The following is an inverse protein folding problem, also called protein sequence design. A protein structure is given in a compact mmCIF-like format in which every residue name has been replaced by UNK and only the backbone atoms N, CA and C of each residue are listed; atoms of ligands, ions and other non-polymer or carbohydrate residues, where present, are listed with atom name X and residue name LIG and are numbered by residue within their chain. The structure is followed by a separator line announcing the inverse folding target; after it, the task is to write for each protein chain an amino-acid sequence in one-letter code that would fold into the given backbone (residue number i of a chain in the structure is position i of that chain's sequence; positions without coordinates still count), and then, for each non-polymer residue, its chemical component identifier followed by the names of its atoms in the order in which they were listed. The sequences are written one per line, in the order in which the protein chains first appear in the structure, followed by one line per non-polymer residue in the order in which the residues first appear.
data_IF_462060894123
#
_entry.id   IF_462060894123
#
_cell.length_a   1.000
_cell.length_b   1.000
_cell.length_c   1.000
_cell.angle_alpha   90.00
_cell.angle_beta   90.00
_cell.angle_gamma   90.00
#
_symmetry.space_group_name_H-M   'P 1'
#
loop_
_entity.id
_entity.type
_entity.pdbx_description
1 polymer ?
#
# COMPACT_ATOMS: atom_id res chain seq x y z
N UNK A 1 -19.50 -5.51 17.30
CA UNK A 1 -18.33 -4.04 16.86
C UNK A 1 -17.13 -4.84 17.26
N UNK A 2 -16.80 -6.21 18.17
CA UNK A 2 -15.51 -6.48 18.32
C UNK A 2 -14.95 -6.98 16.67
N UNK A 3 -15.67 -7.66 16.37
CA UNK A 3 -15.24 -8.41 15.07
C UNK A 3 -14.77 -7.83 13.80
N UNK A 4 -15.21 -6.22 13.57
CA UNK A 4 -14.55 -4.90 12.78
C UNK A 4 -13.28 -4.54 13.45
N UNK A 5 -12.75 -4.77 15.00
CA UNK A 5 -11.78 -4.31 15.21
C UNK A 5 -10.65 -5.21 15.28
N UNK A 6 -11.39 -6.67 15.62
CA UNK A 6 -9.83 -7.59 15.73
C UNK A 6 -9.96 -7.78 13.66
N UNK A 7 -10.85 -7.52 13.10
CA UNK A 7 -10.57 -7.87 12.07
C UNK A 7 -9.24 -6.62 10.96
N UNK A 8 -9.65 -5.24 11.58
CA UNK A 8 -8.42 -4.47 11.33
C UNK A 8 -7.08 -4.77 11.93
N UNK A 9 -7.44 -5.11 13.33
CA UNK A 9 -5.99 -5.51 14.02
C UNK A 9 -4.93 -6.94 13.15
N UNK A 10 -6.15 -7.30 12.60
CA UNK A 10 -5.72 -8.87 11.47
C UNK A 10 -5.14 -8.26 10.69
N UNK A 11 -5.67 -7.42 9.72
CA UNK A 11 -5.53 -7.15 8.28
C UNK A 11 -4.07 -5.95 8.44
N UNK A 12 -4.21 -5.40 9.23
CA UNK A 12 -2.95 -4.56 10.07
C UNK A 12 -1.48 -5.15 10.32
N UNK A 13 -2.12 -6.26 10.94
CA UNK A 13 -0.67 -6.46 11.98
C UNK A 13 -0.49 -8.31 11.98
N UNK A 14 -1.44 -8.88 11.43
CA UNK A 14 -1.26 -9.96 10.59
C UNK A 14 -1.49 -10.72 9.44
N UNK A 15 -2.09 -10.15 8.69
CA UNK A 15 -2.20 -10.47 7.17
C UNK A 15 -1.69 -9.05 6.15
N UNK A 16 -0.62 -8.32 6.85
CA UNK A 16 0.29 -7.27 6.48
C UNK A 16 0.93 -7.75 5.06
N UNK A 17 0.15 -6.75 4.16
CA UNK A 17 0.28 -6.92 2.16
C UNK A 17 1.52 -6.94 1.73
N UNK A 18 2.64 -6.27 3.11
CA UNK A 18 3.84 -5.47 2.41
C UNK A 18 4.87 -6.73 3.04
N UNK A 19 4.39 -7.30 4.15
CA UNK A 19 5.69 -8.03 5.06
C UNK A 19 4.72 -9.44 5.19
N UNK A 20 3.95 -9.99 4.79
CA UNK A 20 3.23 -11.50 4.87
C UNK A 20 3.08 -11.39 3.17
N UNK A 21 2.59 -10.91 2.36
CA UNK A 21 2.07 -11.09 0.93
C UNK A 21 3.12 -10.70 0.14
N UNK A 22 4.45 -9.82 0.24
CA UNK A 22 5.21 -9.53 -0.50
C UNK A 22 4.46 -7.86 -1.53
N UNK A 23 3.31 -7.60 -1.46
CA UNK A 23 3.21 -7.34 -2.68
C UNK A 23 3.42 -5.30 -1.93
N UNK A 24 4.05 -4.39 -3.21
CA UNK A 24 4.52 -2.74 -3.28
C UNK A 24 5.79 -2.84 -2.95
N UNK A 25 6.58 -3.74 -3.02
CA UNK A 25 8.05 -3.53 -3.20
C UNK A 25 8.55 -2.23 -3.80
N UNK A 26 8.15 -2.16 -4.91
CA UNK A 26 8.29 -0.85 -6.03
C UNK A 26 8.57 0.67 -5.14
N UNK A 27 7.26 1.04 -4.21
CA UNK A 27 7.43 2.09 -4.00
C UNK A 27 8.56 2.25 -2.69
N UNK A 28 8.33 1.14 -1.72
CA UNK A 28 8.44 0.60 -0.79
C UNK A 28 10.52 1.18 -0.83
N UNK A 29 10.91 0.39 -1.67
CA UNK A 29 12.39 0.74 -2.25
C UNK A 29 12.74 1.91 -2.45
N UNK A 30 11.77 2.50 -3.00
CA UNK A 30 12.49 3.92 -3.84
C UNK A 30 11.99 5.43 -2.73
N UNK A 31 11.02 5.08 -2.43
CA UNK A 31 10.95 6.21 -1.33
C UNK A 31 11.02 6.32 0.55
N UNK A 32 11.65 4.70 1.19
CA UNK A 32 11.91 5.20 2.47
C UNK A 32 13.64 5.50 2.91
N UNK A 33 13.81 6.09 2.10
CA UNK A 33 15.17 7.06 2.09
C UNK A 33 15.39 8.38 2.93
N UNK A 34 13.84 9.05 3.24
CA UNK A 34 13.66 9.72 4.22
C UNK A 34 12.87 9.64 5.05
N UNK A 35 12.31 10.04 6.58
CA UNK A 35 11.00 9.58 7.25
C UNK A 35 9.69 10.69 6.35
N UNK A 36 10.42 11.81 6.45
CA UNK A 36 9.42 12.68 5.64
C UNK A 36 8.62 11.97 4.05
N UNK A 37 9.72 11.51 3.63
CA UNK A 37 8.73 11.51 2.03
C UNK A 37 8.03 9.71 2.20
N UNK A 38 8.57 9.33 2.96
CA UNK A 38 7.98 7.63 3.28
C UNK A 38 6.05 8.22 4.24
N UNK A 39 6.22 9.36 4.69
CA UNK A 39 5.08 9.97 5.48
C UNK A 39 4.22 9.34 4.55
N UNK A 40 4.57 10.81 3.87
CA UNK A 40 3.61 11.22 2.42
C UNK A 40 2.81 10.04 1.19
N UNK A 41 3.86 9.50 1.47
CA UNK A 41 3.82 8.28 0.41
C UNK A 41 2.57 7.36 1.27
N UNK A 42 2.92 7.33 2.05
CA UNK A 42 1.75 6.57 3.19
C UNK A 42 0.66 7.26 3.00
N UNK A 43 0.47 8.16 3.47
CA UNK A 43 -1.00 8.85 3.73
C UNK A 43 -1.50 8.46 1.73
N UNK A 44 -0.55 9.10 0.89
CA UNK A 44 -1.09 9.03 0.04
C UNK A 44 -1.83 8.11 -0.75
N UNK A 45 -1.07 6.85 -0.50
CA UNK A 45 -1.45 5.41 -0.75
C UNK A 45 -2.72 4.83 -0.51
N UNK A 46 -3.38 5.50 1.44
CA UNK A 46 -4.28 5.65 2.40
C UNK A 46 -5.05 6.05 1.48
N UNK A 47 -5.29 7.11 1.26
CA UNK A 47 -6.09 8.06 0.27
C UNK A 47 -6.59 7.07 -0.81
N UNK A 48 -5.61 6.69 -2.20
CA UNK A 48 -6.47 6.00 -3.04
C UNK A 48 -6.64 4.51 -2.98
N UNK A 49 -6.07 4.08 -1.92
CA UNK A 49 -6.50 2.56 -1.50
C UNK A 49 -8.00 2.16 -1.10
N UNK A 50 -8.48 3.24 -0.16
CA UNK A 50 -9.57 3.60 0.35
C UNK A 50 -10.40 3.84 -0.96
N UNK A 51 -10.19 4.92 -1.75
CA UNK A 51 -11.02 5.69 -2.84
C UNK A 51 -11.17 4.49 -3.63
N UNK A 52 -10.33 3.53 -4.07
CA UNK A 52 -10.46 2.16 -4.99
C UNK A 52 -11.26 1.24 -4.46
N UNK A 53 -11.08 1.16 -2.94
CA UNK A 53 -11.67 0.18 -2.17
C UNK A 53 -12.97 -0.22 -2.74
N UNK A 54 -13.54 1.56 -2.51
CA UNK A 54 -15.04 1.59 -2.88
C UNK A 54 -15.51 1.79 -3.53
N UNK A 55 -14.87 2.32 -4.90
CA UNK A 55 -14.75 2.02 -6.15
C UNK A 55 -14.80 1.12 -6.99
N UNK A 56 -14.14 0.13 -6.95
CA UNK A 56 -13.98 -1.40 -7.46
C UNK A 56 -14.96 -2.31 -7.32
N UNK A 57 -15.82 -1.98 -5.64
CA UNK A 57 -16.32 -2.97 -4.88
C UNK A 57 -17.57 -2.30 -5.67
N UNK A 58 -18.44 -1.19 -5.55
CA UNK A 58 -19.53 -0.80 -6.30
C UNK A 58 -19.26 -1.10 -8.20
N UNK A 59 -18.40 -0.73 -8.67
CA UNK A 59 -18.03 -1.34 -10.13
C UNK A 59 -18.10 -2.73 -10.01
N UNK A 60 -17.75 -3.57 -9.13
CA UNK A 60 -18.07 -5.16 -9.08
C UNK A 60 -19.23 -5.37 -9.33
N UNK A 61 -20.21 -5.13 -8.15
CA UNK A 61 -21.36 -5.15 -7.83
C UNK A 61 -22.61 -4.50 -9.05
N UNK A 62 -22.66 -3.15 -9.28
CA UNK A 62 -23.77 -3.17 -10.34
C UNK A 62 -23.19 -3.09 -12.08
N UNK A 63 -21.84 -3.41 -11.95
CA UNK A 63 -21.24 -3.56 -13.31
C UNK A 63 -20.85 -4.75 -13.36
N UNK A 64 -20.12 -5.50 -13.17
CA UNK A 64 -19.72 -6.56 -13.93
C UNK A 64 -20.55 -7.66 -13.53
N UNK A 65 -21.02 -8.38 -12.18
CA UNK A 65 -21.68 -9.26 -12.33
C UNK A 65 -23.10 -9.13 -12.89
N UNK A 66 -23.64 -7.94 -12.79
CA UNK A 66 -25.13 -8.10 -14.06
C UNK A 66 -24.74 -8.21 -15.30
N UNK A 67 -23.78 -7.76 -16.20
CA UNK A 67 -23.31 -8.43 -17.30
C UNK A 67 -22.79 -8.93 -17.37
N UNK A 68 -22.11 -9.79 -16.46
CA UNK A 68 -21.86 -11.21 -16.80
C UNK A 68 -19.65 -11.06 -17.36
N UNK A 69 -19.46 -9.81 -17.03
CA UNK A 69 -17.94 -9.72 -17.75
C UNK A 69 -16.94 -9.96 -16.44
N UNK A 70 -16.71 -10.46 -15.93
CA UNK A 70 -15.93 -10.88 -14.74
C UNK A 70 -14.68 -11.08 -15.60
N UNK A 71 -14.78 -11.49 -16.78
CA UNK A 71 -12.74 -11.34 -17.42
C UNK A 71 -12.45 -10.07 -17.56
N UNK A 72 -12.83 -8.99 -17.46
CA UNK A 72 -12.73 -7.47 -17.84
C UNK A 72 -12.23 -7.09 -16.25
N UNK A 73 -12.28 -7.68 -15.18
CA UNK A 73 -12.46 -7.11 -13.54
C UNK A 73 -10.95 -6.72 -13.96
N UNK A 74 -9.96 -7.16 -13.92
CA UNK A 74 -7.99 -6.63 -13.80
C UNK A 74 -8.12 -5.25 -14.66
N UNK A 75 -8.68 -5.50 -15.74
CA UNK A 75 -8.37 -3.84 -16.58
C UNK A 75 -9.61 -2.98 -16.12
N UNK A 76 -10.56 -3.15 -15.72
CA UNK A 76 -11.94 -2.21 -15.39
C UNK A 76 -11.04 -1.48 -14.18
N UNK A 77 -10.33 -2.37 -12.99
CA UNK A 77 -9.44 -1.90 -11.88
C UNK A 77 -8.50 -1.12 -12.20
N UNK A 78 -7.10 -1.21 -13.04
CA UNK A 78 -6.50 -0.37 -13.73
C UNK A 78 -6.70 1.07 -14.34
N UNK A 79 -7.93 1.00 -15.05
CA UNK A 79 -8.46 1.84 -15.61
C UNK A 79 -9.17 2.96 -13.85
N UNK A 80 -9.80 2.36 -13.14
CA UNK A 80 -10.15 3.52 -11.84
C UNK A 80 -8.81 3.49 -11.18
N UNK A 81 -7.95 2.79 -11.25
CA UNK A 81 -6.90 3.28 -10.00
C UNK A 81 -6.36 4.06 -10.80
N UNK A 82 -5.41 4.13 -12.03
CA UNK A 82 -5.37 5.25 -13.02
C UNK A 82 -5.60 6.43 -13.09
N UNK A 83 -6.87 6.56 -12.83
CA UNK A 83 -8.07 8.05 -12.98
C UNK A 83 -7.63 8.88 -11.93
N UNK A 84 -7.80 7.63 -10.36
CA UNK A 84 -7.92 8.20 -9.35
C UNK A 84 -6.35 8.83 -8.63
N UNK A 85 -5.03 8.25 -9.49
CA UNK A 85 -4.06 8.71 -9.31
C UNK A 85 -3.35 9.99 -9.69
N UNK A 86 -4.19 9.82 -11.11
CA UNK A 86 -4.11 11.02 -12.02
C UNK A 86 -4.79 12.81 -11.38
N UNK A 87 -6.06 12.10 -10.86
CA UNK A 87 -6.62 13.02 -10.04
C UNK A 87 -6.02 13.30 -8.55
N UNK A 88 -5.42 12.80 -7.66
CA UNK A 88 -4.49 12.97 -6.63
C UNK A 88 -3.09 14.03 -7.44
N UNK A 89 -2.75 13.48 -8.50
CA UNK A 89 -1.20 14.06 -8.93
C UNK A 89 -1.78 15.17 -9.00
N UNK A 90 -2.39 15.86 -9.65
CA UNK A 90 -3.36 17.16 -9.72
C UNK A 90 -3.63 18.11 -8.52
N UNK A 91 -3.93 17.16 -7.76
CA UNK A 91 -4.34 17.53 -6.02
C UNK A 91 -2.98 18.19 -5.55
N UNK A 92 -2.45 17.05 -5.84
CA UNK A 92 -0.87 17.80 -4.67
C UNK A 92 -0.12 18.56 -5.58
N UNK A 93 0.19 18.61 -6.56
CA UNK A 93 0.57 19.75 -7.46
C UNK A 93 -0.07 20.87 -7.20
N UNK A 94 -1.34 21.17 -6.99
CA UNK A 94 -1.86 22.98 -6.61
C UNK A 94 -1.56 22.81 -5.02
N UNK A 95 -1.89 21.98 -4.11
CA UNK A 95 -2.22 21.99 -2.70
C UNK A 95 -0.80 21.81 -1.88
N UNK A 96 0.01 21.12 -2.07
CA UNK A 96 1.29 20.83 -1.84
C UNK A 96 3.07 20.40 -2.82
N UNK A 97 3.07 21.62 -3.12
CA UNK A 97 4.17 21.89 -4.06
C UNK A 97 5.48 20.85 -3.35
N UNK A 98 5.66 21.67 -2.15
CA UNK A 98 6.63 20.74 -1.51
C UNK A 98 6.80 19.53 -1.20
N UNK A 99 5.73 18.79 -1.47
CA UNK A 99 5.60 17.10 -1.25
C UNK A 99 5.61 16.83 -3.16
N UNK A 100 5.08 17.39 -3.83
CA UNK A 100 5.24 17.14 -5.24
C UNK A 100 6.29 16.88 -6.04
N UNK A 101 7.49 17.88 -5.44
CA UNK A 101 8.72 17.97 -5.91
C UNK A 101 9.66 16.66 -5.35
N UNK A 102 9.15 16.16 -4.32
CA UNK A 102 10.01 15.05 -3.19
C UNK A 102 9.89 13.68 -3.77
N UNK A 103 7.85 13.65 -4.06
CA UNK A 103 7.51 12.79 -4.68
C UNK A 103 6.91 12.70 -6.24
N UNK A 104 7.16 13.20 -6.76
CA UNK A 104 6.32 13.74 -8.46
C UNK A 104 7.01 12.24 -9.07
N UNK A 105 8.06 11.40 -8.95
CA UNK A 105 8.41 10.78 -9.63
C UNK A 105 7.93 9.34 -9.16
N UNK A 106 7.51 9.28 -7.80
CA UNK A 106 7.03 8.20 -7.46
C UNK A 106 5.41 8.05 -7.53
N UNK A 107 4.49 9.13 -7.82
CA UNK A 107 3.28 9.31 -8.05
C UNK A 107 3.08 8.50 -8.99
N UNK A 108 3.55 8.26 -10.64
CA UNK A 108 2.88 6.84 -11.08
C UNK A 108 3.31 5.67 -10.81
N UNK A 109 3.94 5.31 -9.88
CA UNK A 109 4.49 4.18 -9.15
C UNK A 109 3.05 3.64 -8.29
N UNK A 110 2.64 4.65 -7.70
CA UNK A 110 0.98 4.37 -7.56
C UNK A 110 -0.04 3.15 -8.28
N UNK A 111 0.29 3.79 -9.58
CA UNK A 111 -0.61 3.23 -10.40
C UNK A 111 -0.67 1.91 -10.33
N UNK A 112 0.58 1.58 -10.41
CA UNK A 112 1.34 -0.11 -10.77
C UNK A 112 1.54 -0.62 -9.17
N UNK A 113 1.22 0.05 -8.53
CA UNK A 113 1.96 -0.71 -6.95
C UNK A 113 0.33 -1.59 -7.26
N UNK A 114 1.20 -2.98 -6.97
CA UNK A 114 0.41 -4.54 -6.46
C UNK A 114 -0.36 -4.52 -5.20
N UNK A 115 0.01 -3.53 -4.46
CA UNK A 115 -0.75 -3.72 -3.05
C UNK A 115 -1.64 -3.38 -3.28
N UNK A 116 -2.50 -2.11 -4.15
CA UNK A 116 -3.30 -1.58 -4.48
C UNK A 116 -4.02 -2.35 -5.28
N UNK A 117 -3.58 -2.67 -6.57
CA UNK A 117 -4.39 -3.75 -6.97
C UNK A 117 -4.93 -5.11 -6.24
N UNK A 118 -3.96 -5.55 -5.73
CA UNK A 118 -4.29 -6.63 -4.52
C UNK A 118 -5.26 -6.77 -3.82
N UNK A 119 -5.19 -5.50 -2.70
CA UNK A 119 -6.77 -5.29 -2.11
C UNK A 119 -7.81 -5.20 -2.68
N UNK A 120 -8.36 -4.90 -3.92
CA UNK A 120 -8.86 -4.79 -4.67
C UNK A 120 -9.42 -5.55 -5.14
N UNK A 121 -8.45 -6.53 -5.61
CA UNK A 121 -9.00 -8.27 -6.10
C UNK A 121 -9.40 -9.03 -4.39
N UNK A 122 -8.48 -8.59 -3.91
CA UNK A 122 -9.29 -9.79 -2.16
C UNK A 122 -10.36 -9.50 -1.36
N UNK A 123 -10.19 -7.99 -1.30
CA UNK A 123 -12.06 -7.14 -1.13
C UNK A 123 -13.11 -8.06 -2.19
N UNK A 124 -13.21 -8.82 -3.33
CA UNK A 124 -13.57 -9.34 -4.24
C UNK A 124 -14.01 -10.27 -4.25
N UNK A 125 -12.92 -11.06 -4.49
CA UNK A 125 -12.72 -12.63 -3.79
C UNK A 125 -13.57 -12.90 -2.55
N UNK A 126 -13.43 -12.31 -1.66
CA UNK A 126 -13.65 -12.65 -0.13
C UNK A 126 -15.11 -12.12 0.15
N UNK A 127 -15.72 -11.52 -1.23
CA UNK A 127 -17.36 -11.20 -1.42
C UNK A 127 -17.52 -10.15 0.03
N UNK A 128 -16.72 -9.36 0.33
CA UNK A 128 -16.89 -8.44 1.34
C UNK A 128 -18.19 -7.00 1.22
N UNK A 129 -18.71 -7.57 1.97
CA UNK A 129 -19.65 -6.21 2.10
C UNK A 129 -18.81 -4.48 1.87
N UNK A 130 -20.22 -3.60 1.08
CA UNK A 130 -19.76 -1.88 0.61
C UNK A 130 -18.66 -2.00 2.43
N UNK A 131 -19.12 -1.69 3.72
CA UNK A 131 -18.26 -1.70 4.95
C UNK A 131 -17.48 -2.43 5.23
N UNK A 132 -17.03 -3.39 4.73
CA UNK A 132 -16.27 -4.34 5.36
C UNK A 132 -15.00 -3.87 4.49
N UNK A 133 -15.41 -4.04 3.07
CA UNK A 133 -14.43 -3.51 1.67
C UNK A 133 -13.74 -1.94 2.19
N UNK A 134 -14.71 -0.97 2.66
CA UNK A 134 -13.82 0.06 3.10
C UNK A 134 -12.85 -0.16 4.35
N UNK A 135 -13.31 -0.80 5.22
CA UNK A 135 -12.57 -1.15 6.93
C UNK A 135 -11.15 -2.16 6.19
N UNK A 136 -11.09 -3.39 5.70
CA UNK A 136 -10.51 -3.57 4.95
C UNK A 136 -8.98 -2.70 4.07
N UNK A 137 -9.81 -2.28 3.05
CA UNK A 137 -9.04 -1.08 2.38
C UNK A 137 -8.19 -0.09 3.55
N UNK A 138 -8.65 -0.23 4.18
CA UNK A 138 -8.49 1.58 5.19
C UNK A 138 -7.02 0.90 6.11
N UNK A 139 -7.76 -0.24 6.80
CA UNK A 139 -6.99 -1.38 7.44
C UNK A 139 -5.57 -1.69 6.79
N UNK A 140 -5.29 -2.28 5.19
CA UNK A 140 -4.29 -3.09 4.30
C UNK A 140 -3.26 -1.70 4.55
N UNK A 141 -3.85 -0.57 3.93
CA UNK A 141 -3.14 0.81 3.77
C UNK A 141 -2.33 1.38 4.63
N UNK A 142 -3.22 1.26 5.89
CA UNK A 142 -2.64 1.52 7.32
C UNK A 142 -1.05 0.97 8.10
N UNK A 143 -1.53 -0.73 7.16
CA UNK A 143 -0.21 -1.55 7.64
C UNK A 143 1.01 -0.96 6.60
N UNK A 144 0.16 -0.82 5.19
CA UNK A 144 1.69 -0.44 4.33
C UNK A 144 2.14 0.98 4.28
N UNK A 145 1.34 1.96 5.28
CA UNK A 145 1.95 2.57 5.48
C UNK A 145 2.77 3.09 7.25
N UNK A 146 2.63 1.71 7.88
CA UNK A 146 3.03 1.88 8.69
C UNK A 146 4.32 0.92 8.63
N UNK A 147 4.60 0.30 8.06
CA UNK A 147 5.20 -1.01 7.48
C UNK A 147 6.40 0.51 7.02
N UNK A 148 6.34 0.77 5.67
CA UNK A 148 7.36 2.28 5.45
C UNK A 148 7.43 3.14 6.43
N UNK A 149 7.13 3.57 6.97
CA UNK A 149 7.12 4.39 8.07
C UNK A 149 8.48 3.62 8.82
N UNK A 150 8.25 2.67 9.87
CA UNK A 150 9.54 1.88 9.78
C UNK A 150 10.48 1.35 9.88
N UNK A 151 10.46 0.93 8.21
CA UNK A 151 11.26 0.91 7.17
C UNK A 151 12.31 2.23 7.14
N UNK A 152 11.47 3.04 6.89
CA UNK A 152 12.35 4.14 6.80
C UNK A 152 13.52 4.85 7.82
N UNK A 153 12.83 4.65 9.42
CA UNK A 153 12.88 4.90 10.51
C UNK A 153 14.23 4.34 10.49
N UNK A 154 14.57 2.54 10.49
CA UNK A 154 15.74 1.39 9.86
C UNK A 154 16.92 2.19 9.11
N UNK A 155 16.48 2.74 8.01
CA UNK A 155 17.00 2.88 6.88
C UNK A 155 17.66 4.25 7.10
N UNK A 156 17.48 5.29 8.07
CA UNK A 156 18.13 6.75 8.38
C UNK A 156 19.06 6.06 9.44
N UNK A 157 18.88 4.47 10.06
CA UNK A 157 19.63 4.67 11.56
C UNK A 157 21.08 3.90 10.63
N UNK A 158 20.63 3.30 9.69
CA UNK A 158 21.37 2.20 9.35
C UNK A 158 22.45 3.16 8.59
N UNK A 159 22.42 4.43 7.91
CA UNK A 159 23.03 5.15 7.03
C UNK A 159 23.97 5.97 7.60
N UNK A 160 23.46 5.73 9.08
CA UNK A 160 24.39 6.54 10.57
C UNK A 160 25.45 5.47 10.58
N UNK A 161 25.23 4.01 10.25
CA UNK A 161 26.07 2.81 11.08
C UNK A 161 26.99 2.88 10.02
N UNK A 162 28.72 1.93 10.26
CA UNK A 162 29.22 1.64 9.16
C UNK A 162 29.33 0.96 8.50
N UNK A 163 28.38 1.08 7.27
CA UNK A 163 28.37 -0.28 6.32
C UNK A 163 29.58 -0.14 5.40
N UNK A 164 30.00 -1.60 4.84
CA UNK A 164 30.45 -1.75 4.22
C UNK A 164 30.46 -1.16 2.88
N UNK A 165 31.57 -0.50 2.00
CA UNK A 165 31.43 0.26 0.81
C UNK A 165 30.17 -0.86 -0.15
N UNK A 166 30.66 -2.14 -0.51
CA UNK A 166 29.40 -2.49 -1.62
C UNK A 166 28.29 -3.00 -0.97
N UNK A 167 28.05 -2.51 -0.32
CA UNK A 167 26.48 -3.13 0.40
C UNK A 167 25.87 -1.64 1.04
N UNK A 168 26.56 -0.49 0.34
CA UNK A 168 25.43 0.49 0.57
C UNK A 168 24.04 0.47 -0.33
N UNK A 169 23.32 1.99 0.36
CA UNK A 169 22.29 1.95 -0.48
C UNK A 169 21.30 1.15 -0.72
N UNK A 170 21.02 0.45 -1.49
CA UNK A 170 19.86 -0.66 -2.20
C UNK A 170 19.78 -1.91 -1.32
N UNK A 171 21.33 -2.29 -1.16
CA UNK A 171 21.70 -3.77 -0.66
C UNK A 171 21.07 -4.01 0.10
N UNK A 172 21.92 -2.61 1.41
CA UNK A 172 21.36 -3.37 2.73
C UNK A 172 19.83 -3.04 3.11
N UNK A 173 19.47 -1.67 2.03
CA UNK A 173 17.78 -1.76 2.45
C UNK A 173 17.31 -2.89 1.59
N UNK A 174 17.28 -3.92 1.26
CA UNK A 174 16.96 -5.32 1.14
C UNK A 174 16.99 -6.40 2.04
N UNK A 175 18.29 -6.27 2.73
CA UNK A 175 18.49 -6.68 3.90
C UNK A 175 18.13 -6.79 5.09
N UNK A 176 18.21 -5.01 5.37
CA UNK A 176 17.28 -4.99 6.78
C UNK A 176 15.78 -4.74 6.41
N UNK A 177 15.19 -5.43 4.87
CA UNK A 177 13.74 -5.61 4.48
C UNK A 177 13.41 -6.64 4.91
N UNK A 178 14.29 -7.50 4.50
CA UNK A 178 14.34 -9.04 4.84
C UNK A 178 14.31 -9.18 6.30
N UNK A 179 15.48 -8.54 7.46
CA UNK A 179 15.72 -8.55 9.10
C UNK A 179 14.12 -8.09 9.27
N UNK A 180 13.68 -7.31 8.87
CA UNK A 180 12.26 -6.77 9.00
C UNK A 180 10.74 -7.73 9.01
N UNK A 181 11.06 -8.35 7.53
CA UNK A 181 10.23 -9.39 7.02
C UNK A 181 10.09 -10.27 8.20
N UNK A 182 11.12 -10.79 8.62
CA UNK A 182 11.24 -12.16 9.19
C UNK A 182 10.70 -11.56 11.25
N UNK A 183 10.97 -10.13 11.27
CA UNK A 183 10.40 -10.14 12.54
C UNK A 183 8.40 -9.83 12.21
N UNK A 184 7.78 -9.60 11.67
CA UNK A 184 6.50 -9.60 11.16
C UNK A 184 6.00 -10.39 10.69
N UNK A 185 7.09 -11.60 10.11
CA UNK A 185 6.81 -13.31 10.55
C UNK A 185 6.36 -13.59 11.61
N UNK A 186 6.74 -13.21 12.95
CA UNK A 186 5.98 -13.68 14.23
C UNK A 186 4.98 -13.08 14.65
N UNK A 187 4.38 -12.32 13.98
CA UNK A 187 3.20 -11.54 14.65
C UNK A 187 2.51 -12.78 13.78
N UNK A 188 2.67 -13.71 12.81
CA UNK A 188 1.66 -14.55 12.04
C UNK A 188 1.03 -15.56 12.96
N UNK A 189 1.74 -16.10 14.15
CA UNK A 189 1.23 -16.69 14.99
C UNK A 189 0.00 -16.68 16.14
N UNK A 190 -0.46 -14.89 15.89
CA UNK A 190 -1.34 -14.59 16.47
C UNK A 190 -2.79 -14.26 15.73
N UNK A 191 -2.81 -15.03 14.92
CA UNK A 191 -4.25 -14.97 14.19
C UNK A 191 -4.90 -16.46 14.66
#
# INVERSE_FOLDING_TARGET
MGDYVLLAISCILVNNILLAQYLGCCPFLGTSKKMETAIGMGMAVIFVLVMAGAITWLLEAYLLKPFGLEYLRTIAFIIVIASLVQFVEMFLRKSIPALYKGLGIFLPLITTNCAVMGVCLININEEYTFVQSLVTSFSYATGFGLALVLFAGVRERVLLARVPKPLQDTSIGLVVAGMLALAFFAFKGMA
#
